data_IF_371090097745
#
_entry.id   IF_371090097745
#
_cell.length_a   1.000
_cell.length_b   1.000
_cell.length_c   1.000
_cell.angle_alpha   90.00
_cell.angle_beta   90.00
_cell.angle_gamma   90.00
#
_symmetry.space_group_name_H-M   'P 1'
#
loop_
_entity.id
_entity.type
_entity.pdbx_description
1 polymer ?
#
# COMPACT_ATOMS: atom_id res chain seq x y z
N UNK A 1 -9.16 -5.44 2.60
CA UNK A 1 -9.01 -7.08 1.86
C UNK A 1 -10.00 -7.65 1.52
N UNK A 2 -10.21 -7.91 0.03
CA UNK A 2 -11.92 -8.22 -0.40
C UNK A 2 -11.68 -9.82 0.33
N UNK A 3 -12.91 -10.31 0.34
CA UNK A 3 -13.04 -11.74 0.95
C UNK A 3 -12.55 -12.76 -0.09
N UNK A 4 -12.57 -12.89 -1.30
CA UNK A 4 -12.01 -13.63 -2.27
C UNK A 4 -10.30 -13.79 -1.65
N UNK A 5 -9.41 -12.06 -1.21
CA UNK A 5 -8.39 -11.98 -1.18
C UNK A 5 -7.89 -12.42 0.43
N UNK A 6 -8.97 -12.80 1.47
CA UNK A 6 -8.57 -13.35 2.82
C UNK A 6 -9.08 -14.95 2.22
N UNK A 7 -9.50 -15.27 1.81
CA UNK A 7 -9.61 -17.02 1.42
C UNK A 7 -8.26 -17.50 1.02
N UNK A 8 -7.71 -16.66 -0.41
CA UNK A 8 -6.74 -17.17 -0.58
C UNK A 8 -5.02 -17.15 -0.10
N UNK A 9 -5.83 -16.50 0.99
CA UNK A 9 -4.24 -16.36 1.53
C UNK A 9 -4.12 -16.90 3.04
N UNK A 10 -5.36 -17.51 3.36
CA UNK A 10 -5.58 -18.84 4.62
C UNK A 10 -4.12 -19.16 4.39
N UNK A 11 -3.88 -19.54 5.98
CA UNK A 11 -2.17 -20.29 6.64
C UNK A 11 -3.15 -21.51 7.46
N UNK A 12 -2.31 -22.60 7.29
CA UNK A 12 -2.06 -23.65 8.52
C UNK A 12 -1.70 -23.20 9.81
N UNK A 13 -1.79 -23.59 10.86
CA UNK A 13 -1.42 -23.78 12.22
C UNK A 13 -1.70 -24.93 12.27
N UNK A 14 -0.62 -25.82 13.00
CA UNK A 14 -1.11 -26.78 14.47
C UNK A 14 -2.36 -27.02 15.14
N UNK A 15 -3.09 -25.51 14.96
CA UNK A 15 -4.31 -25.57 16.01
C UNK A 15 -5.21 -25.17 15.25
N UNK A 16 -5.23 -24.60 13.69
CA UNK A 16 -6.08 -24.98 13.26
C UNK A 16 -6.09 -24.00 11.66
N UNK A 17 -6.78 -23.81 11.05
CA UNK A 17 -7.03 -22.80 9.63
C UNK A 17 -7.36 -21.11 9.98
N UNK A 18 -6.61 -20.21 9.72
CA UNK A 18 -6.58 -19.07 9.84
C UNK A 18 -6.42 -17.99 8.79
N UNK A 19 -7.25 -17.33 8.78
CA UNK A 19 -7.35 -15.84 7.51
C UNK A 19 -6.73 -14.70 8.15
N UNK A 20 -6.05 -14.01 7.73
CA UNK A 20 -5.65 -12.76 7.35
C UNK A 20 -6.51 -11.30 7.72
N UNK A 21 -6.96 -11.26 8.73
CA UNK A 21 -7.39 -9.56 8.46
C UNK A 21 -6.95 -8.69 7.71
N UNK A 22 -5.90 -8.23 7.38
CA UNK A 22 -5.19 -7.13 7.13
C UNK A 22 -4.15 -7.84 6.40
N UNK A 23 -3.56 -6.50 5.25
CA UNK A 23 -2.90 -7.52 4.10
C UNK A 23 -1.43 -7.95 4.80
N UNK A 24 -1.55 -9.09 4.64
CA UNK A 24 -0.40 -10.20 5.45
C UNK A 24 1.56 -9.59 4.44
N UNK A 25 2.25 -9.74 5.19
CA UNK A 25 3.45 -9.66 4.52
C UNK A 25 4.39 -10.99 3.74
N UNK A 26 4.77 -10.69 2.74
CA UNK A 26 5.15 -11.79 2.18
C UNK A 26 4.79 -12.02 0.40
N UNK A 27 3.61 -11.28 0.29
CA UNK A 27 3.06 -11.19 -1.05
C UNK A 27 3.81 -10.23 -1.88
N UNK A 28 4.01 -10.64 -2.95
CA UNK A 28 4.55 -9.87 -4.02
C UNK A 28 3.58 -8.33 -4.27
N UNK A 29 2.22 -7.97 -3.80
CA UNK A 29 1.55 -6.97 -4.49
C UNK A 29 1.39 -6.36 -3.25
N UNK A 30 1.71 -6.57 -2.38
CA UNK A 30 1.77 -5.69 -0.74
C UNK A 30 2.17 -4.21 -1.37
N UNK A 31 3.72 -4.34 -1.54
CA UNK A 31 4.35 -2.72 -1.55
C UNK A 31 3.35 -1.69 -2.48
N UNK A 32 2.88 -2.00 -3.47
CA UNK A 32 2.03 -1.74 -4.56
C UNK A 32 0.93 -1.17 -4.29
N UNK A 33 0.44 -2.06 -3.29
CA UNK A 33 -1.39 -1.73 -3.00
C UNK A 33 -1.01 -0.36 -1.26
N UNK A 34 -0.12 -0.97 -0.98
CA UNK A 34 0.35 0.33 0.21
C UNK A 34 0.98 1.31 0.06
N UNK A 35 1.97 1.87 -1.32
CA UNK A 35 1.96 2.84 -1.86
C UNK A 35 0.71 3.78 -2.63
N UNK A 36 0.02 2.99 -3.40
CA UNK A 36 -1.34 3.63 -3.66
C UNK A 36 -2.06 4.15 -2.35
N UNK A 37 -2.13 3.19 -1.87
CA UNK A 37 -2.88 3.92 -0.30
C UNK A 37 -2.36 5.63 0.50
N UNK A 38 -0.94 5.43 0.02
CA UNK A 38 -0.43 6.17 0.47
C UNK A 38 -0.35 7.57 -0.19
N UNK A 39 0.06 6.93 -1.82
CA UNK A 39 -0.46 8.66 -2.68
C UNK A 39 -1.89 8.94 -2.23
N UNK A 40 -2.66 8.02 -2.42
CA UNK A 40 -4.08 8.66 -2.33
C UNK A 40 -4.35 9.31 -0.89
N UNK A 41 -3.65 8.89 0.20
CA UNK A 41 -4.02 9.74 1.46
C UNK A 41 -2.97 11.09 1.49
N UNK A 42 -2.20 11.31 0.44
CA UNK A 42 -1.38 12.30 0.21
C UNK A 42 -1.61 13.52 -0.75
N UNK A 43 -2.44 13.12 -1.77
CA UNK A 43 -2.83 13.31 -3.03
C UNK A 43 -2.82 14.90 -2.45
N UNK A 44 -3.70 15.42 -1.70
CA UNK A 44 -3.64 16.46 -1.76
C UNK A 44 -2.80 17.54 -0.30
N UNK A 45 -1.81 16.62 -0.32
CA UNK A 45 -0.72 17.24 1.04
C UNK A 45 0.24 17.54 -0.42
N UNK A 46 0.71 16.44 -0.65
CA UNK A 46 2.12 16.28 -1.92
C UNK A 46 2.28 17.17 -2.95
N UNK A 47 0.53 18.05 -2.81
CA UNK A 47 0.90 19.38 -4.19
C UNK A 47 2.02 20.58 -3.22
N UNK A 48 3.27 19.83 -3.33
CA UNK A 48 4.66 20.85 -3.12
C UNK A 48 4.21 21.27 -4.74
N UNK A 49 4.39 22.80 -4.21
CA UNK A 49 4.52 23.73 -5.18
C UNK A 49 5.93 22.94 -5.87
N UNK A 50 5.96 22.38 -6.98
CA UNK A 50 6.59 22.46 -8.00
C UNK A 50 7.87 24.15 -7.30
N UNK A 51 8.76 23.90 -7.05
CA UNK A 51 9.60 25.49 -6.75
C UNK A 51 9.31 26.40 -7.95
N UNK A 52 8.16 27.15 -7.89
CA UNK A 52 8.25 28.63 -9.20
C UNK A 52 8.70 29.39 -8.18
N UNK A 53 10.26 29.40 -9.29
CA UNK A 53 11.00 30.59 -8.83
C UNK A 53 12.51 29.76 -7.99
N UNK A 54 13.75 29.66 -8.79
CA UNK A 54 15.10 29.79 -8.66
C UNK A 54 15.51 30.46 -9.71
N UNK A 55 16.51 31.62 -9.91
CA UNK A 55 16.88 31.95 -11.31
C UNK A 55 18.88 31.79 -11.67
N UNK A 56 18.40 31.59 -12.92
CA UNK A 56 19.99 31.29 -13.68
C UNK A 56 20.05 29.98 -14.46
N UNK A 57 18.93 29.82 -15.57
CA UNK A 57 20.36 29.54 -16.40
C UNK A 57 20.33 30.54 -17.93
N UNK A 58 21.61 30.98 -17.82
CA UNK A 58 22.24 32.18 -19.02
C UNK A 58 23.50 31.10 -19.42
#
# INVERSE_FOLDING_TARGET
MTDRARAISAFITPFGLFEWNRMPFGLKNVPQIYQRMLDNALYGFTRIPRLEGGPALK
#
